data_IF_724909789556
#
_entry.id   IF_724909789556
#
_cell.length_a   1.000
_cell.length_b   1.000
_cell.length_c   1.000
_cell.angle_alpha   90.00
_cell.angle_beta   90.00
_cell.angle_gamma   90.00
#
_symmetry.space_group_name_H-M   'P 1'
#
loop_
_entity.id
_entity.type
_entity.pdbx_description
1 polymer ?
#
# COMPACT_ATOMS: atom_id res chain seq x y z
N UNK A 1 32.30 0.76 15.72
CA UNK A 1 31.42 0.26 14.54
C UNK A 1 30.79 1.42 13.76
N UNK A 2 31.51 0.78 12.49
CA UNK A 2 30.91 2.01 11.12
C UNK A 2 29.24 2.18 11.11
N UNK A 3 28.52 2.91 11.46
CA UNK A 3 27.42 2.91 11.30
C UNK A 3 26.97 3.51 9.54
N UNK A 4 26.86 2.21 8.52
CA UNK A 4 26.84 2.82 7.34
C UNK A 4 25.31 3.51 7.58
N UNK A 5 25.71 4.85 6.62
CA UNK A 5 24.47 5.83 6.39
C UNK A 5 23.47 5.61 5.37
N UNK A 6 22.28 4.75 6.15
CA UNK A 6 21.66 4.20 4.71
C UNK A 6 20.22 5.34 4.59
N UNK A 7 19.95 4.71 3.12
CA UNK A 7 19.22 5.57 2.58
C UNK A 7 17.82 5.26 2.54
N UNK A 8 16.74 5.87 3.33
CA UNK A 8 15.14 5.24 3.28
C UNK A 8 14.60 5.25 1.58
N UNK A 9 13.83 3.87 1.67
CA UNK A 9 12.98 3.81 0.60
C UNK A 9 11.97 4.52 0.35
N UNK A 10 11.68 5.04 -0.94
CA UNK A 10 9.85 5.54 -0.76
C UNK A 10 9.04 4.14 -1.38
N UNK A 11 7.75 4.30 -0.76
CA UNK A 11 7.15 3.74 -1.43
C UNK A 11 6.02 3.88 -2.12
N UNK A 12 5.87 3.51 -3.67
CA UNK A 12 5.29 4.31 -4.22
C UNK A 12 3.32 2.94 -4.23
N UNK A 13 2.52 3.48 -4.68
CA UNK A 13 1.07 2.65 -4.96
C UNK A 13 -0.12 3.46 -6.01
N UNK A 14 -0.68 2.57 -6.31
CA UNK A 14 -1.66 3.61 -7.34
C UNK A 14 -3.06 3.63 -6.53
N UNK A 15 -3.61 4.43 -6.45
CA UNK A 15 -4.83 5.15 -6.11
C UNK A 15 -5.40 5.59 -7.11
N UNK A 16 -5.84 6.05 -7.96
CA UNK A 16 -6.80 6.76 -8.64
C UNK A 16 -5.79 6.80 -10.17
N UNK A 17 -5.26 5.55 -10.53
CA UNK A 17 -4.57 5.61 -11.97
C UNK A 17 -3.33 6.08 -12.26
N UNK A 18 -3.06 6.64 -11.29
CA UNK A 18 -1.41 6.69 -10.95
C UNK A 18 -0.44 6.24 -9.95
N UNK A 19 0.87 6.43 -9.42
CA UNK A 19 1.47 6.24 -8.96
C UNK A 19 1.51 7.61 -7.73
N UNK A 20 1.59 7.26 -6.53
CA UNK A 20 1.62 8.43 -5.90
C UNK A 20 2.47 7.87 -4.41
N UNK A 21 3.14 8.38 -3.60
CA UNK A 21 4.45 8.10 -2.83
C UNK A 21 2.78 7.95 -1.34
N UNK A 22 2.96 6.74 -0.81
CA UNK A 22 2.53 6.45 -0.09
C UNK A 22 2.29 7.10 1.67
N UNK A 23 3.57 7.70 1.67
CA UNK A 23 3.88 8.83 2.24
C UNK A 23 3.04 10.05 2.87
N UNK A 24 2.53 10.24 1.53
CA UNK A 24 1.53 11.54 0.95
C UNK A 24 -0.02 11.19 1.17
N UNK A 25 -0.12 10.04 1.66
CA UNK A 25 -1.37 9.70 1.25
C UNK A 25 -2.23 10.26 2.55
N UNK A 26 -3.31 11.22 3.00
CA UNK A 26 -4.30 11.69 3.59
C UNK A 26 -4.99 10.41 4.45
N UNK A 27 -5.93 11.00 5.57
CA UNK A 27 -6.58 9.68 6.36
C UNK A 27 -7.50 9.06 5.83
N UNK A 28 -8.56 9.72 4.65
CA UNK A 28 -9.15 9.38 3.84
C UNK A 28 -8.82 8.17 2.79
N UNK A 29 -7.69 8.10 2.30
CA UNK A 29 -6.75 7.46 1.16
C UNK A 29 -6.33 6.11 2.20
N UNK A 30 -5.95 6.37 3.06
CA UNK A 30 -5.36 5.20 4.12
C UNK A 30 -6.47 4.35 3.94
N UNK A 31 -7.68 4.61 4.99
CA UNK A 31 -8.90 4.09 4.71
C UNK A 31 -9.61 3.19 3.86
N UNK A 32 -9.51 3.77 2.26
CA UNK A 32 -10.29 3.61 1.55
C UNK A 32 -9.11 2.38 0.94
N UNK A 33 -8.15 2.66 1.19
CA UNK A 33 -7.05 1.26 0.82
C UNK A 33 -7.28 0.32 1.53
N UNK A 34 -7.65 -0.02 3.24
CA UNK A 34 -7.56 -0.58 3.58
C UNK A 34 -9.06 -1.90 3.70
N UNK A 35 -10.06 -1.04 2.92
CA UNK A 35 -11.10 -1.39 1.89
C UNK A 35 -11.61 -2.68 1.16
N UNK A 36 -10.07 -2.16 -0.10
CA UNK A 36 -9.30 -2.72 -0.83
C UNK A 36 -9.62 -4.39 -0.67
N UNK A 37 -10.44 -5.23 -1.87
CA UNK A 37 -10.00 -6.92 -2.04
C UNK A 37 -9.38 -6.91 -3.13
N UNK A 38 -8.33 -8.09 -2.58
CA UNK A 38 -7.65 -8.65 -3.87
C UNK A 38 -8.74 -9.74 -4.36
N UNK A 39 -8.19 -10.09 -5.61
CA UNK A 39 -9.14 -10.71 -6.05
C UNK A 39 -8.83 -11.95 -5.63
N UNK A 40 -7.38 -12.76 -5.01
CA UNK A 40 -6.91 -13.75 -4.20
C UNK A 40 -8.31 -13.79 -3.08
N UNK A 41 -8.24 -13.17 -2.19
CA UNK A 41 -9.51 -12.99 -1.69
C UNK A 41 -11.01 -13.32 -1.33
N UNK A 42 -11.27 -12.85 -3.38
CA UNK A 42 -12.23 -13.13 -3.62
C UNK A 42 -12.70 -14.46 -4.22
N UNK A 43 -11.92 -15.29 -4.76
CA UNK A 43 -11.38 -16.70 -4.56
C UNK A 43 -11.68 -17.36 -3.80
N UNK A 44 -10.84 -16.95 -2.32
CA UNK A 44 -11.01 -18.16 -1.80
C UNK A 44 -12.03 -18.10 -0.32
N UNK A 45 -12.87 -17.11 -0.49
CA UNK A 45 -13.85 -17.08 0.17
C UNK A 45 -15.46 -17.87 0.19
N UNK A 46 -15.57 -18.87 -1.26
CA UNK A 46 -16.25 -19.82 -1.62
C UNK A 46 -16.11 -20.91 -0.92
N UNK A 47 -15.10 -21.38 0.31
CA UNK A 47 -14.66 -22.53 0.60
C UNK A 47 -14.81 -22.50 2.23
N UNK A 48 -15.68 -21.41 2.41
CA UNK A 48 -16.59 -21.59 3.73
C UNK A 48 -18.29 -21.56 4.14
#
# INVERSE_FOLDING_TARGET
>A
MNSAKRTKCEVYSRVVGFLTPVSQWNKGKKEEFKDRKTFDNVLRKEEK
#
